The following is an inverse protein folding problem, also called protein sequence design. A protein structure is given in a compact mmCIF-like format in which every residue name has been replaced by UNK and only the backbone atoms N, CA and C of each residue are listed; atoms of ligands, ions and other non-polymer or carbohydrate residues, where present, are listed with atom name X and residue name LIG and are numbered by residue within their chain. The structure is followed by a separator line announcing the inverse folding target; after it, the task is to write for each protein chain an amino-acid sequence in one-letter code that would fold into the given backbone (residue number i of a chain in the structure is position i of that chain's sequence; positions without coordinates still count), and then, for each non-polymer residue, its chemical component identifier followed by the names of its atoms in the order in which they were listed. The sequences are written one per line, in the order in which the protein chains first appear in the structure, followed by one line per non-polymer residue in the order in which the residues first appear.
data_IF_251413142595
#
_entry.id   IF_251413142595
#
_cell.length_a   1.000
_cell.length_b   1.000
_cell.length_c   1.000
_cell.angle_alpha   90.00
_cell.angle_beta   90.00
_cell.angle_gamma   90.00
#
_symmetry.space_group_name_H-M   'P 1'
#
loop_
_entity.id
_entity.type
_entity.pdbx_description
1 polymer ?
#
# COMPACT_ATOMS: atom_id res chain seq x y z
N UNK A 1 1.04 -36.45 -11.53
CA UNK A 1 1.35 -35.21 -12.83
C UNK A 1 0.40 -34.36 -13.25
N UNK A 2 0.16 -33.49 -12.06
CA UNK A 2 -1.02 -32.26 -12.17
C UNK A 2 -0.46 -31.19 -12.05
N UNK A 3 0.41 -30.48 -12.47
CA UNK A 3 1.19 -28.91 -12.27
C UNK A 3 0.00 -27.88 -12.68
N UNK A 4 0.64 -26.94 -11.68
CA UNK A 4 0.79 -25.91 -12.21
C UNK A 4 -0.80 -25.07 -12.39
N UNK A 5 -1.25 -24.07 -10.97
CA UNK A 5 -3.03 -23.61 -11.25
C UNK A 5 -2.33 -22.26 -10.41
N UNK A 6 -1.38 -21.09 -11.08
CA UNK A 6 -1.16 -19.56 -10.43
C UNK A 6 -1.09 -19.08 -11.24
N UNK A 7 -1.54 -17.15 -10.55
CA UNK A 7 -1.25 -16.18 -11.47
C UNK A 7 -2.04 -15.22 -11.70
N UNK A 8 -3.17 -14.75 -10.46
CA UNK A 8 -4.08 -13.71 -11.10
C UNK A 8 -3.31 -12.56 -10.05
N UNK A 9 -2.80 -11.72 -10.66
CA UNK A 9 -2.27 -10.35 -10.71
C UNK A 9 -1.09 -10.72 -11.34
N UNK A 10 -0.97 -9.14 -12.55
CA UNK A 10 0.53 -8.91 -13.31
C UNK A 10 0.68 -10.17 -14.04
N UNK A 11 -0.14 -11.20 -14.67
CA UNK A 11 0.36 -11.22 -16.25
C UNK A 11 -0.68 -11.00 -16.85
N UNK A 12 -1.35 -10.01 -17.18
CA UNK A 12 -1.99 -9.60 -18.57
C UNK A 12 -1.20 -9.05 -19.53
N UNK A 13 0.47 -8.95 -19.73
CA UNK A 13 1.24 -8.21 -20.95
C UNK A 13 2.47 -9.40 -21.23
N UNK A 14 2.45 -10.55 -20.78
CA UNK A 14 3.73 -11.74 -20.98
C UNK A 14 2.62 -11.77 -22.57
N UNK A 15 2.60 -12.01 -23.09
CA UNK A 15 2.31 -12.51 -24.53
C UNK A 15 1.50 -10.94 -25.66
N UNK A 16 2.28 -9.98 -25.95
CA UNK A 16 2.44 -9.18 -27.03
C UNK A 16 3.95 -8.07 -27.07
N UNK A 17 4.84 -8.35 -27.54
CA UNK A 17 6.01 -7.81 -28.20
C UNK A 17 5.53 -6.60 -28.62
N UNK A 18 4.42 -5.63 -28.22
CA UNK A 18 4.59 -4.23 -28.67
C UNK A 18 4.48 -3.65 -27.58
N UNK A 19 5.71 -2.51 -28.06
CA UNK A 19 5.56 -1.23 -27.10
C UNK A 19 4.24 -0.47 -26.05
N UNK A 20 4.50 -0.66 -25.25
CA UNK A 20 2.89 -0.32 -23.98
C UNK A 20 2.87 1.55 -24.66
N UNK A 21 1.89 1.83 -25.12
CA UNK A 21 1.98 3.11 -25.62
C UNK A 21 0.97 3.43 -24.13
N UNK A 22 1.15 4.18 -23.74
CA UNK A 22 0.69 5.15 -22.55
C UNK A 22 -0.80 5.74 -22.85
N UNK A 23 -1.42 5.16 -22.92
CA UNK A 23 -3.22 5.82 -23.02
C UNK A 23 -3.76 7.33 -23.04
N UNK A 24 -2.77 7.95 -21.78
CA UNK A 24 -3.16 9.18 -21.26
C UNK A 24 -2.51 10.03 -22.21
N UNK A 25 -1.93 9.75 -23.30
CA UNK A 25 -0.61 10.55 -23.99
C UNK A 25 -1.26 10.37 -25.28
N UNK A 26 -2.49 9.78 -26.07
CA UNK A 26 -2.64 9.60 -27.58
C UNK A 26 -3.82 10.63 -27.59
N UNK A 27 -3.13 11.03 -28.58
CA UNK A 27 -4.55 11.94 -29.50
C UNK A 27 -5.45 11.40 -29.76
N UNK A 28 -5.86 9.74 -30.35
CA UNK A 28 -6.75 9.01 -30.68
C UNK A 28 -6.66 7.81 -30.22
N UNK A 29 -7.37 7.36 -29.13
CA UNK A 29 -7.71 6.39 -28.89
C UNK A 29 -7.64 4.98 -29.74
N UNK A 30 -7.13 4.36 -30.85
CA UNK A 30 -7.61 3.03 -31.06
C UNK A 30 -8.02 1.76 -30.58
N UNK A 31 -9.25 1.59 -29.73
CA UNK A 31 -10.15 0.82 -28.76
C UNK A 31 -9.69 -0.62 -29.27
N UNK A 32 -10.27 -0.48 -30.92
CA UNK A 32 -10.25 -1.95 -31.59
C UNK A 32 -9.23 -2.48 -31.49
N UNK A 33 -8.08 -2.13 -31.67
CA UNK A 33 -6.66 -2.65 -31.86
C UNK A 33 -5.68 -3.05 -30.93
N UNK A 34 -5.93 -2.39 -29.88
CA UNK A 34 -5.26 -2.40 -28.59
C UNK A 34 -6.15 -2.34 -27.08
N UNK A 35 -5.61 -3.53 -25.96
CA UNK A 35 -6.92 -3.67 -24.89
C UNK A 35 -6.63 -2.48 -23.89
N UNK A 36 -6.81 -1.61 -24.07
CA UNK A 36 -6.40 -0.24 -23.27
C UNK A 36 -6.80 -0.27 -21.83
N UNK A 37 -8.14 -0.88 -22.56
CA UNK A 37 -9.42 -1.48 -20.81
C UNK A 37 -8.64 -1.56 -20.04
N UNK A 38 -7.69 -2.79 -20.11
CA UNK A 38 -6.64 -2.94 -18.67
C UNK A 38 -6.25 -2.52 -18.07
N UNK A 39 -5.49 -1.43 -18.37
CA UNK A 39 -4.96 -0.41 -18.00
C UNK A 39 -5.76 1.23 -17.38
N UNK A 40 -6.78 1.20 -18.16
CA UNK A 40 -7.96 2.22 -17.93
C UNK A 40 -8.71 1.94 -16.31
N UNK A 41 -8.74 0.49 -16.42
CA UNK A 41 -9.49 -0.38 -15.10
C UNK A 41 -8.75 -0.04 -13.89
N UNK A 42 -7.74 0.13 -13.81
CA UNK A 42 -6.59 0.84 -12.53
C UNK A 42 -6.23 1.90 -12.68
N UNK A 43 -7.51 3.05 -13.56
CA UNK A 43 -7.21 4.52 -13.16
C UNK A 43 -8.48 5.19 -12.68
N UNK A 44 -9.11 5.18 -11.85
CA UNK A 44 -10.17 5.83 -11.62
C UNK A 44 -10.50 7.20 -11.98
N UNK A 45 -9.27 7.74 -12.63
CA UNK A 45 -9.45 8.93 -12.98
C UNK A 45 -10.27 9.45 -14.65
N UNK A 46 -9.89 7.85 -15.13
CA UNK A 46 -10.92 7.30 -16.52
C UNK A 46 -12.38 7.43 -16.00
N UNK A 47 -13.34 8.07 -16.78
CA UNK A 47 -14.48 7.46 -16.69
C UNK A 47 -15.00 5.90 -17.07
N UNK A 48 -15.84 5.03 -16.20
CA UNK A 48 -16.58 3.82 -16.60
C UNK A 48 -16.96 4.27 -17.74
N UNK A 49 -17.88 4.93 -18.17
CA UNK A 49 -18.25 4.46 -19.28
C UNK A 49 -16.99 4.55 -20.41
N UNK A 50 -16.10 4.76 -20.51
CA UNK A 50 -15.21 5.02 -21.50
C UNK A 50 -14.62 4.14 -21.22
N UNK A 51 -14.01 3.50 -20.01
CA UNK A 51 -13.55 2.00 -20.11
C UNK A 51 -14.50 1.17 -20.43
N UNK A 52 -15.68 0.61 -20.13
CA UNK A 52 -16.96 -0.15 -21.06
C UNK A 52 -16.34 0.12 -22.64
N UNK A 53 -16.65 1.26 -23.17
CA UNK A 53 -16.80 1.55 -24.44
C UNK A 53 -15.38 0.84 -25.07
N UNK A 54 -14.17 1.05 -24.45
CA UNK A 54 -13.01 0.52 -25.07
C UNK A 54 -12.99 -0.78 -25.09
N UNK A 55 -13.04 -1.41 -23.94
CA UNK A 55 -13.77 -3.08 -23.44
C UNK A 55 -14.56 -3.74 -24.90
N UNK A 56 -15.58 -3.00 -25.38
CA UNK A 56 -16.89 -3.65 -25.95
C UNK A 56 -16.60 -3.53 -27.23
N UNK A 57 -15.69 -1.99 -27.30
CA UNK A 57 -15.29 -2.03 -29.09
C UNK A 57 -13.69 -2.97 -29.10
N UNK A 58 -13.11 -3.33 -28.23
CA UNK A 58 -12.16 -4.56 -28.37
C UNK A 58 -12.80 -5.51 -28.62
N UNK A 59 -13.70 -6.20 -27.93
CA UNK A 59 -14.14 -7.43 -27.53
C UNK A 59 -15.17 -7.87 -29.02
N UNK A 60 -15.58 -6.71 -29.54
CA UNK A 60 -16.62 -6.90 -30.94
C UNK A 60 -16.62 -8.40 -31.32
N UNK A 61 -15.47 -8.27 -32.14
CA UNK A 61 -15.45 -9.86 -33.19
C UNK A 61 -14.26 -11.09 -32.46
N UNK A 62 -14.14 -10.56 -31.05
CA UNK A 62 -13.34 -11.50 -30.49
C UNK A 62 -13.76 -12.70 -29.24
N UNK A 63 -13.12 -14.02 -29.58
CA UNK A 63 -13.59 -15.29 -28.84
C UNK A 63 -12.82 -15.18 -27.13
N UNK A 64 -13.81 -15.11 -25.93
CA UNK A 64 -12.50 -14.98 -24.86
C UNK A 64 -11.90 -16.33 -24.18
N UNK A 65 -10.89 -16.28 -24.28
CA UNK A 65 -9.98 -17.40 -23.85
C UNK A 65 -9.68 -17.31 -21.99
N UNK A 66 -9.04 -18.50 -21.80
CA UNK A 66 -8.64 -18.02 -20.30
C UNK A 66 -7.28 -17.49 -20.72
N UNK A 67 -7.33 -16.46 -19.41
CA UNK A 67 -6.63 -15.74 -19.25
C UNK A 67 -6.28 -13.98 -20.08
N UNK A 68 -7.52 -14.18 -20.86
CA UNK A 68 -7.60 -13.19 -21.93
C UNK A 68 -8.02 -11.46 -21.30
N UNK A 69 -8.00 -11.18 -20.03
CA UNK A 69 -8.40 -10.27 -18.98
C UNK A 69 -10.02 -10.01 -19.55
N UNK A 70 -11.01 -11.02 -20.28
CA UNK A 70 -12.28 -10.51 -20.42
C UNK A 70 -13.31 -10.79 -18.99
N UNK A 71 -12.75 -12.31 -18.35
CA UNK A 71 -13.81 -12.30 -16.57
C UNK A 71 -13.08 -11.28 -15.74
N UNK A 72 -11.69 -10.87 -15.51
CA UNK A 72 -11.73 -9.94 -15.06
C UNK A 72 -12.10 -8.75 -14.94
N UNK A 73 -12.43 -7.84 -16.27
CA UNK A 73 -13.17 -6.94 -16.90
C UNK A 73 -14.29 -7.24 -16.24
N UNK A 74 -15.04 -8.20 -16.36
CA UNK A 74 -16.83 -8.23 -16.14
C UNK A 74 -16.76 -8.40 -14.73
N UNK A 75 -16.00 -8.51 -13.95
CA UNK A 75 -16.15 -8.70 -12.27
C UNK A 75 -15.70 -7.15 -12.28
N UNK A 76 -15.06 -6.50 -12.61
CA UNK A 76 -14.74 -5.11 -12.51
C UNK A 76 -15.72 -4.26 -12.60
N UNK A 77 -16.67 -4.39 -13.83
CA UNK A 77 -17.88 -3.79 -14.47
C UNK A 77 -18.86 -4.15 -13.44
N UNK A 78 -19.06 -5.23 -13.11
CA UNK A 78 -20.07 -5.54 -12.02
C UNK A 78 -19.90 -5.16 -11.30
N UNK A 79 -18.95 -4.81 -10.24
CA UNK A 79 -18.18 -4.01 -9.10
C UNK A 79 -18.51 -2.82 -8.88
N UNK A 80 -18.37 -1.85 -10.15
CA UNK A 80 -18.50 -0.33 -10.29
C UNK A 80 -19.89 0.07 -11.17
N UNK A 81 -20.53 -0.81 -11.53
CA UNK A 81 -21.83 0.18 -12.63
C UNK A 81 -22.73 0.71 -11.31
N UNK A 82 -22.51 0.17 -9.98
CA UNK A 82 -23.58 0.47 -9.08
C UNK A 82 -22.72 1.68 -8.05
N UNK A 83 -21.53 1.84 -8.42
CA UNK A 83 -20.73 2.65 -7.11
C UNK A 83 -19.93 3.75 -7.58
N UNK A 84 -20.45 4.20 -8.81
CA UNK A 84 -20.16 5.70 -9.92
C UNK A 84 -21.50 6.59 -9.57
N UNK A 85 -20.82 8.01 -10.26
CA UNK A 85 -22.38 9.24 -10.15
C UNK A 85 -22.53 8.68 -11.37
N UNK A 86 -23.81 9.08 -11.89
CA UNK A 86 -25.08 9.35 -13.16
C UNK A 86 -23.85 9.42 -14.33
N UNK A 87 -23.32 10.10 -14.46
CA UNK A 87 -22.23 10.50 -15.28
C UNK A 87 -21.04 9.34 -15.96
N UNK A 88 -20.62 9.08 -14.56
CA UNK A 88 -19.89 7.60 -15.13
C UNK A 88 -18.78 7.65 -14.24
N UNK A 89 -18.46 9.19 -13.25
CA UNK A 89 -16.74 9.28 -12.48
C UNK A 89 -17.26 8.55 -11.64
N UNK A 90 -16.10 7.94 -10.79
CA UNK A 90 -16.01 7.17 -9.71
C UNK A 90 -16.19 8.12 -8.49
N UNK A 91 -16.92 7.66 -7.22
CA UNK A 91 -16.84 8.93 -6.08
C UNK A 91 -15.64 8.37 -5.34
N UNK A 92 -15.60 9.91 -4.55
CA UNK A 92 -14.43 9.87 -4.02
C UNK A 92 -13.82 9.21 -2.76
N UNK A 93 -12.67 8.65 -2.49
CA UNK A 93 -12.84 7.81 -2.00
C UNK A 93 -13.38 7.73 -0.08
N UNK A 94 -13.64 8.75 -0.05
CA UNK A 94 -14.64 9.40 1.46
C UNK A 94 -15.76 9.71 1.59
N UNK A 95 -16.01 9.23 0.41
CA UNK A 95 -17.90 9.28 -0.13
C UNK A 95 -18.82 8.86 1.09
N UNK A 96 -18.32 7.47 1.21
CA UNK A 96 -19.12 6.83 2.09
C UNK A 96 -18.85 7.16 3.14
N UNK A 97 -17.63 7.20 3.78
CA UNK A 97 -17.28 8.50 5.59
C UNK A 97 -18.48 9.61 5.78
N UNK A 98 -18.46 10.52 4.49
CA UNK A 98 -18.66 11.91 4.62
C UNK A 98 -20.58 11.90 4.42
N UNK A 99 -20.85 11.11 3.77
CA UNK A 99 -22.60 11.04 3.57
C UNK A 99 -23.10 9.93 5.24
N UNK A 100 -22.20 9.05 5.87
CA UNK A 100 -22.67 8.92 7.18
C UNK A 100 -22.66 9.96 8.13
N UNK A 101 -21.81 10.93 8.04
CA UNK A 101 -21.50 11.51 9.00
C UNK A 101 -22.88 12.27 8.32
N UNK A 102 -22.82 12.85 7.55
CA UNK A 102 -24.06 14.18 7.27
C UNK A 102 -25.10 12.85 7.74
N UNK A 103 -25.68 11.95 7.61
CA UNK A 103 -26.65 10.87 7.88
C UNK A 103 -26.64 11.24 9.41
N UNK A 104 -25.52 11.13 10.24
CA UNK A 104 -25.70 11.51 11.91
C UNK A 104 -26.17 12.21 12.43
N UNK A 105 -25.00 13.84 11.61
CA UNK A 105 -26.14 15.63 11.72
C UNK A 105 -27.23 15.63 12.02
N UNK A 106 -27.97 14.79 10.31
CA UNK A 106 -29.22 14.98 10.42
C UNK A 106 -30.22 14.22 11.04
N UNK A 107 -29.71 12.77 11.75
CA UNK A 107 -30.65 11.75 12.53
C UNK A 107 -29.56 11.73 13.75
N UNK A 108 -29.72 12.64 14.69
CA UNK A 108 -29.01 12.49 16.21
C UNK A 108 -29.14 11.45 17.27
N UNK A 109 -28.51 10.71 17.49
CA UNK A 109 -28.97 9.50 18.01
C UNK A 109 -29.51 9.62 19.01
N UNK A 110 -30.84 9.82 19.16
CA UNK A 110 -31.49 10.14 20.53
C UNK A 110 -31.78 8.51 21.27
N UNK A 111 -31.89 9.12 22.47
CA UNK A 111 -31.78 7.85 23.22
C UNK A 111 -33.18 6.87 22.48
N UNK A 112 -34.09 7.28 22.38
CA UNK A 112 -35.32 6.32 21.47
C UNK A 112 -35.16 5.06 20.36
N UNK A 113 -33.48 5.41 19.55
CA UNK A 113 -33.37 4.45 18.47
C UNK A 113 -32.33 4.04 18.56
N UNK A 114 -32.07 3.44 19.50
CA UNK A 114 -30.55 2.89 20.03
C UNK A 114 -31.56 1.77 19.87
N UNK A 115 -31.39 0.31 18.71
CA UNK A 115 -31.92 -0.99 18.59
C UNK A 115 -30.90 -1.40 20.12
N UNK A 116 -31.87 -2.29 20.80
CA UNK A 116 -31.34 -2.68 22.05
C UNK A 116 -30.00 -3.54 21.83
N UNK A 117 -28.85 -3.74 22.80
CA UNK A 117 -27.76 -4.13 22.58
C UNK A 117 -27.54 -5.21 21.98
N UNK A 118 -26.74 -5.52 20.37
CA UNK A 118 -26.96 -6.33 19.39
C UNK A 118 -25.18 -6.68 19.84
N UNK A 119 -25.33 -8.08 20.15
CA UNK A 119 -24.42 -9.45 20.29
C UNK A 119 -23.80 -9.75 19.75
N UNK A 120 -23.11 -8.67 18.60
CA UNK A 120 -21.90 -9.45 17.46
C UNK A 120 -20.92 -10.51 17.88
N UNK A 121 -20.91 -11.48 17.62
CA UNK A 121 -19.77 -12.98 17.67
C UNK A 121 -19.52 -12.77 16.29
N UNK A 122 -18.21 -13.39 16.06
CA UNK A 122 -17.03 -13.78 15.25
C UNK A 122 -17.31 -15.27 14.82
N UNK A 123 -17.63 -15.43 13.74
CA UNK A 123 -18.39 -16.86 13.74
C UNK A 123 -16.67 -17.70 12.72
N UNK A 124 -15.57 -16.95 12.52
CA UNK A 124 -14.33 -17.47 11.92
C UNK A 124 -14.08 -16.95 10.15
N UNK A 125 -13.66 -17.62 9.45
CA UNK A 125 -12.74 -18.66 10.35
C UNK A 125 -11.42 -18.44 11.01
N UNK A 126 -11.23 -19.01 12.25
CA UNK A 126 -10.11 -18.74 12.91
C UNK A 126 -8.89 -19.32 13.27
N UNK A 127 -9.06 -20.40 12.76
CA UNK A 127 -7.92 -21.20 11.75
C UNK A 127 -7.37 -21.42 10.46
N UNK A 128 -6.67 -21.56 10.25
CA UNK A 128 -6.22 -21.86 8.57
C UNK A 128 -7.10 -23.16 8.50
N UNK A 129 -7.63 -23.05 7.51
CA UNK A 129 -7.98 -24.76 6.91
C UNK A 129 -7.15 -25.22 6.00
N UNK A 130 -6.77 -26.50 5.96
CA UNK A 130 -6.44 -26.88 5.04
C UNK A 130 -6.52 -27.51 3.59
N UNK A 131 -7.34 -26.33 2.91
CA UNK A 131 -8.22 -26.17 1.51
C UNK A 131 -6.86 -26.38 0.22
N UNK A 132 -5.63 -25.94 0.60
CA UNK A 132 -4.87 -25.49 -0.50
C UNK A 132 -4.55 -24.24 -1.52
N UNK A 133 -3.53 -23.87 -1.51
CA UNK A 133 -3.71 -22.34 -1.87
C UNK A 133 -3.29 -21.72 -1.35
N UNK A 134 -3.27 -20.51 -1.49
CA UNK A 134 -2.93 -18.66 -0.31
C UNK A 134 -4.29 -18.99 0.11
N UNK A 135 -4.87 -19.90 0.85
CA UNK A 135 -6.02 -19.90 2.02
C UNK A 135 -5.31 -19.57 3.44
N UNK A 136 -5.47 -18.59 3.76
CA UNK A 136 -5.00 -17.78 5.07
C UNK A 136 -6.12 -17.42 5.87
N UNK A 137 -6.27 -16.86 7.04
CA UNK A 137 -7.22 -16.05 7.94
C UNK A 137 -7.08 -14.85 7.74
N UNK A 138 -6.06 -14.44 6.48
CA UNK A 138 -6.04 -13.02 6.03
C UNK A 138 -4.84 -12.59 5.96
N UNK A 139 -4.84 -11.18 5.26
CA UNK A 139 -3.18 -10.77 5.13
C UNK A 139 -2.71 -9.33 6.06
N UNK A 140 -1.76 -9.53 6.80
CA UNK A 140 -1.16 -8.29 7.21
C UNK A 140 -0.49 -7.69 6.39
N UNK A 141 -0.31 -5.87 6.42
CA UNK A 141 0.39 -5.20 5.65
C UNK A 141 1.29 -4.36 6.57
N UNK A 142 1.26 -4.54 7.98
CA UNK A 142 1.83 -3.81 8.86
C UNK A 142 1.51 -4.02 9.81
N UNK A 143 2.82 -4.24 11.01
CA UNK A 143 2.83 -4.75 12.07
C UNK A 143 4.03 -3.71 13.27
N UNK A 144 3.76 -3.43 14.57
CA UNK A 144 4.63 -2.39 14.94
C UNK A 144 4.59 -3.41 16.79
N UNK A 145 5.37 -2.69 17.59
CA UNK A 145 5.82 -3.32 18.79
C UNK A 145 5.66 -1.96 19.65
N UNK A 146 5.43 -2.48 20.99
CA UNK A 146 5.14 -1.94 22.27
C UNK A 146 6.86 -1.61 22.49
N UNK A 147 7.78 -0.87 22.62
CA UNK A 147 9.06 -0.31 23.38
C UNK A 147 9.39 -0.96 24.49
N UNK A 148 8.74 -1.19 25.37
CA UNK A 148 9.02 -1.93 26.68
C UNK A 148 8.49 -2.87 26.98
N UNK A 149 6.53 -3.33 26.45
CA UNK A 149 6.47 -4.13 26.56
C UNK A 149 6.41 -5.01 24.93
N UNK A 150 6.81 -6.45 25.51
CA UNK A 150 7.28 -7.16 24.42
C UNK A 150 5.49 -8.20 24.48
N UNK A 151 4.98 -7.93 25.06
CA UNK A 151 3.42 -8.80 25.05
C UNK A 151 1.98 -7.75 24.59
N UNK A 152 2.74 -6.59 23.87
CA UNK A 152 2.02 -5.43 23.03
C UNK A 152 2.38 -5.11 22.12
N UNK A 153 2.17 -5.98 20.80
CA UNK A 153 1.91 -5.68 19.34
C UNK A 153 0.68 -5.41 18.39
N UNK A 154 0.72 -4.99 17.71
CA UNK A 154 0.20 -4.11 16.54
C UNK A 154 0.44 -4.37 15.53
N UNK A 155 -0.89 -5.33 14.63
CA UNK A 155 -1.08 -5.24 13.71
C UNK A 155 -2.33 -4.45 12.17
N UNK A 156 -1.86 -4.05 11.09
CA UNK A 156 -2.48 -3.44 10.59
C UNK A 156 -3.19 -4.68 9.02
N UNK A 157 -4.07 -4.75 8.54
CA UNK A 157 -4.76 -5.20 7.66
C UNK A 157 -5.02 -4.60 6.67
N UNK A 158 -5.13 -5.15 5.51
CA UNK A 158 -5.40 -4.45 3.83
C UNK A 158 -6.75 -4.34 3.99
N UNK A 159 -7.60 -4.92 4.65
CA UNK A 159 -9.55 -5.03 4.60
C UNK A 159 -9.56 -5.50 5.91
N UNK A 160 -8.76 -5.26 7.16
CA UNK A 160 -9.52 -5.92 8.15
C UNK A 160 -8.81 -5.63 9.50
N UNK A 161 -8.95 -4.00 9.12
CA UNK A 161 -8.62 -3.21 10.13
C UNK A 161 -7.26 -2.95 11.11
N UNK A 162 -7.61 -2.23 12.03
CA UNK A 162 -6.03 -2.41 13.09
C UNK A 162 -6.37 -3.24 14.30
N UNK A 163 -5.59 -4.32 14.69
CA UNK A 163 -5.86 -4.80 15.84
C UNK A 163 -4.39 -4.61 16.72
N UNK A 164 -4.43 -4.99 18.17
CA UNK A 164 -3.56 -5.19 19.34
C UNK A 164 -3.69 -6.35 20.08
N UNK A 165 -2.87 -7.05 20.41
CA UNK A 165 -2.97 -7.69 21.24
C UNK A 165 -1.95 -7.30 22.65
N UNK A 166 -2.26 -8.08 23.71
CA UNK A 166 -1.47 -7.72 24.72
C UNK A 166 -0.87 -9.06 25.66
N UNK A 167 -0.74 -9.88 25.15
CA UNK A 167 -0.61 -11.11 25.81
C UNK A 167 0.31 -12.01 24.85
N UNK A 168 0.68 -11.81 23.92
CA UNK A 168 1.93 -11.87 23.10
C UNK A 168 1.70 -12.55 22.07
N UNK A 169 0.00 -12.35 21.56
CA UNK A 169 -0.35 -12.90 20.18
C UNK A 169 -1.51 -14.08 20.37
N UNK A 170 -1.92 -14.54 21.97
CA UNK A 170 -2.58 -15.43 22.25
C UNK A 170 -4.32 -14.57 21.81
N UNK A 171 -4.41 -13.81 21.78
CA UNK A 171 -5.81 -13.16 21.53
C UNK A 171 -5.35 -11.35 20.90
N UNK A 172 -6.38 -11.01 20.17
CA UNK A 172 -6.43 -9.93 19.72
C UNK A 172 -7.53 -9.46 19.30
N UNK A 173 -7.56 -7.94 19.95
CA UNK A 173 -8.51 -6.94 19.71
C UNK A 173 -8.70 -5.97 18.39
N UNK A 174 -9.92 -5.88 17.64
CA UNK A 174 -10.31 -4.47 17.25
C UNK A 174 -11.19 -3.53 17.30
N UNK A 175 -10.98 -2.51 17.43
CA UNK A 175 -12.32 -1.46 17.57
C UNK A 175 -12.30 -0.72 16.21
N UNK A 176 -11.84 -0.68 15.24
CA UNK A 176 -11.79 0.00 14.09
C UNK A 176 -13.25 -0.58 13.01
N UNK A 177 -14.44 -1.00 13.38
CA UNK A 177 -15.77 -1.58 12.79
C UNK A 177 -16.13 -0.16 12.26
N UNK A 178 -16.23 1.05 12.99
CA UNK A 178 -16.15 2.37 12.23
C UNK A 178 -15.69 3.09 11.21
N UNK A 179 -14.13 2.96 11.24
CA UNK A 179 -13.33 3.37 10.54
C UNK A 179 -14.14 3.20 8.90
N UNK A 180 -13.98 4.69 8.60
CA UNK A 180 -14.49 4.83 6.75
C UNK A 180 -13.74 3.92 5.73
N UNK A 181 -12.53 3.59 6.32
CA UNK A 181 -11.82 2.34 5.67
C UNK A 181 -11.13 1.53 6.44
N UNK A 182 -11.12 0.27 5.88
CA UNK A 182 -10.93 -0.99 6.79
C UNK A 182 -9.28 -1.21 6.21
N UNK A 183 -8.66 -0.44 6.00
CA UNK A 183 -6.80 -0.79 5.00
C UNK A 183 -6.06 -0.11 6.31
N UNK A 184 -4.96 -0.38 6.47
CA UNK A 184 -4.40 -0.31 7.68
C UNK A 184 -2.91 -0.70 7.14
N UNK A 185 -1.92 0.18 6.40
CA UNK A 185 -0.57 -0.01 5.51
C UNK A 185 0.55 0.42 6.61
N UNK A 186 0.14 1.32 7.56
CA UNK A 186 1.22 1.78 8.25
C UNK A 186 0.78 1.96 9.77
N UNK A 187 1.71 1.47 10.72
CA UNK A 187 1.18 2.14 12.06
C UNK A 187 2.46 2.35 12.68
N UNK A 188 2.74 4.01 13.30
CA UNK A 188 3.25 4.26 14.17
C UNK A 188 2.84 4.50 15.84
N UNK A 189 3.90 4.15 16.83
CA UNK A 189 2.85 4.17 18.55
C UNK A 189 4.14 4.78 19.14
N UNK A 190 3.61 6.14 19.11
CA UNK A 190 4.48 6.85 20.37
C UNK A 190 5.28 6.16 21.36
N UNK A 191 6.71 6.57 21.49
CA UNK A 191 7.40 5.81 22.42
C UNK A 191 7.48 5.82 24.00
N UNK A 192 6.58 6.89 24.37
CA UNK A 192 6.57 7.67 25.30
C UNK A 192 4.74 8.03 25.81
N UNK A 193 4.24 7.74 24.94
CA UNK A 193 2.87 7.95 25.11
C UNK A 193 1.72 6.46 23.90
N UNK A 194 2.53 5.58 24.52
CA UNK A 194 1.83 4.23 23.62
C UNK A 194 0.49 4.12 23.26
N UNK A 195 -0.36 4.70 24.18
CA UNK A 195 -1.74 5.18 23.89
C UNK A 195 -2.09 5.83 22.77
N UNK A 196 -1.24 7.05 22.02
CA UNK A 196 -1.21 8.05 20.93
C UNK A 196 -0.45 6.84 19.62
N UNK A 197 -1.05 6.54 18.65
CA UNK A 197 -0.91 5.78 17.41
C UNK A 197 -1.55 6.37 16.43
N UNK A 198 -0.20 6.47 15.45
CA UNK A 198 -0.67 6.85 14.08
C UNK A 198 -0.72 5.93 13.51
N UNK A 199 -1.68 5.74 12.36
CA UNK A 199 -2.85 4.67 11.63
C UNK A 199 -2.36 5.36 9.74
N UNK A 200 -1.39 4.58 8.74
CA UNK A 200 -1.68 5.21 7.60
C UNK A 200 -2.73 3.99 7.34
N UNK A 201 -3.71 4.55 6.04
CA UNK A 201 -4.73 4.06 5.78
C UNK A 201 -4.19 3.47 4.54
N UNK A 202 -5.81 2.89 3.91
CA UNK A 202 -5.63 2.02 2.60
C UNK A 202 -4.63 0.94 2.75
N UNK A 203 -4.94 -0.22 1.01
CA UNK A 203 -4.26 -1.08 0.92
C UNK A 203 -2.87 -0.80 0.31
N UNK A 204 -2.04 -0.54 0.66
CA UNK A 204 -0.73 -0.36 -0.26
C UNK A 204 -0.71 -1.78 -1.22
N UNK A 205 -0.63 -3.12 -1.15
CA UNK A 205 -0.13 -3.91 -1.97
C UNK A 205 -1.27 -4.23 -2.43
N UNK A 206 -2.01 -4.85 -2.45
CA UNK A 206 -3.31 -5.23 -3.58
C UNK A 206 -4.24 -4.13 -3.72
N UNK A 207 -4.33 -2.46 -3.32
CA UNK A 207 -5.80 -1.10 -3.41
C UNK A 207 -7.09 -1.75 -3.36
N UNK A 208 -7.08 -3.24 -2.28
CA UNK A 208 -8.20 -3.48 -1.95
C UNK A 208 -9.49 -2.77 -0.92
N UNK A 209 -8.68 -1.90 0.07
CA UNK A 209 -9.27 -0.97 0.59
C UNK A 209 -9.05 0.78 0.23
N UNK A 210 -9.61 1.93 0.19
CA UNK A 210 -9.29 3.28 -0.27
C UNK A 210 -8.70 3.78 0.81
N UNK A 211 -7.64 4.59 0.51
CA UNK A 211 -6.42 5.60 1.59
C UNK A 211 -7.46 7.01 1.95
N UNK A 212 -7.58 7.02 2.86
CA UNK A 212 -7.64 8.34 3.61
C UNK A 212 -6.45 9.31 4.42
N UNK A 213 -5.43 8.86 3.78
CA UNK A 213 -4.16 9.41 4.41
C UNK A 213 -3.62 9.23 5.84
N UNK A 214 -3.58 9.61 7.22
CA UNK A 214 -3.62 9.49 8.68
C UNK A 214 -4.52 9.59 9.44
N UNK A 215 -4.55 8.43 10.16
CA UNK A 215 -5.86 9.04 10.90
C UNK A 215 -4.87 8.73 12.59
N UNK A 216 -5.57 8.67 14.18
CA UNK A 216 -4.70 9.25 14.95
C UNK A 216 -5.72 8.29 15.96
N UNK A 217 -5.50 7.80 16.92
CA UNK A 217 -5.62 7.43 18.16
C UNK A 217 -5.33 7.86 19.11
N UNK A 218 -5.67 8.65 20.27
CA UNK A 218 -4.81 8.81 21.79
C UNK A 218 -5.43 8.04 22.80
N UNK A 219 -5.90 6.87 22.77
CA UNK A 219 -6.33 6.04 23.64
C UNK A 219 -6.38 4.29 23.11
N UNK A 220 -5.18 4.12 22.48
CA UNK A 220 -4.84 2.58 22.60
C UNK A 220 -5.34 2.17 21.43
N UNK A 221 -5.94 2.66 20.46
CA UNK A 221 -6.77 2.30 19.44
C UNK A 221 -8.34 2.04 19.48
N UNK A 222 -8.70 2.50 20.36
CA UNK A 222 -10.33 2.24 20.68
C UNK A 222 -11.08 3.66 19.96
N UNK A 223 -10.29 4.44 19.89
CA UNK A 223 -11.41 5.39 19.40
C UNK A 223 -10.11 6.27 17.81
N UNK A 224 -10.58 6.31 16.67
CA UNK A 224 -10.08 7.31 15.98
C UNK A 224 -10.43 8.37 15.06
N UNK A 225 -9.47 9.41 15.08
CA UNK A 225 -10.02 10.79 14.37
C UNK A 225 -9.26 10.86 12.86
N UNK A 226 -9.62 11.56 11.55
CA UNK A 226 -8.45 12.15 10.68
C UNK A 226 -7.55 12.74 11.30
N UNK A 227 -6.32 12.34 10.89
CA UNK A 227 -5.24 13.31 11.20
C UNK A 227 -4.27 13.81 10.45
N UNK A 228 -4.45 13.97 9.34
CA UNK A 228 -4.08 14.17 7.86
C UNK A 228 -4.48 15.60 7.27
N UNK A 229 -4.41 16.32 8.30
CA UNK A 229 -4.31 17.61 7.66
C UNK A 229 -3.53 18.08 6.66
N UNK A 230 -3.28 18.59 5.35
CA UNK A 230 -2.72 19.10 4.51
C UNK A 230 -2.42 17.87 3.77
N UNK A 231 -2.81 16.66 3.68
CA UNK A 231 -2.80 15.72 2.93
C UNK A 231 -4.39 15.27 1.88
N UNK A 232 -4.16 14.68 0.85
CA UNK A 232 -4.81 14.39 0.02
C UNK A 232 -5.77 13.02 0.50
N UNK A 233 -6.81 12.43 0.27
CA UNK A 233 -6.91 11.00 0.32
C UNK A 233 -6.18 9.78 -0.40
N UNK A 234 -4.96 9.54 0.65
CA UNK A 234 -4.44 8.98 -0.08
C UNK A 234 -3.96 7.43 0.61
N UNK A 235 -3.35 6.33 0.00
CA UNK A 235 -2.82 5.58 0.86
C UNK A 235 -1.73 5.68 1.16
N UNK A 236 -1.43 5.70 2.54
CA UNK A 236 -0.10 5.48 3.33
C UNK A 236 0.52 4.44 3.66
N UNK A 237 1.29 4.27 2.63
CA UNK A 237 1.84 2.43 2.43
C UNK A 237 3.24 2.83 3.62
N UNK A 238 3.69 3.53 3.99
CA UNK A 238 4.92 3.51 5.33
C UNK A 238 4.60 4.52 5.74
N UNK A 239 5.32 5.33 7.09
CA UNK A 239 5.20 6.30 7.46
C UNK A 239 6.90 5.81 8.35
N UNK A 240 7.70 6.86 8.62
CA UNK A 240 8.87 6.93 9.15
C UNK A 240 8.70 8.27 10.31
N UNK A 241 9.28 7.74 11.55
CA UNK A 241 9.35 8.87 12.07
C UNK A 241 10.86 9.13 12.48
N UNK A 242 10.72 10.60 13.23
CA UNK A 242 13.05 10.47 12.96
C UNK A 242 13.00 10.38 14.82
N UNK A 243 13.91 9.58 14.58
CA UNK A 243 14.81 8.87 15.92
C UNK A 243 15.15 10.58 16.97
N UNK A 244 15.57 11.63 16.09
CA UNK A 244 16.19 12.66 16.74
C UNK A 244 15.27 13.43 17.06
N UNK A 245 14.37 13.48 16.80
CA UNK A 245 12.46 14.66 16.91
C UNK A 245 11.57 13.99 16.52
N UNK A 246 10.76 13.07 17.55
CA UNK A 246 9.63 12.65 17.23
C UNK A 246 8.23 13.54 16.42
N UNK A 247 8.87 14.82 16.41
CA UNK A 247 7.34 15.28 15.64
C UNK A 247 7.73 15.58 14.16
N UNK A 248 8.80 14.81 14.16
CA UNK A 248 9.07 14.73 12.90
C UNK A 248 9.01 13.72 11.95
N UNK A 249 7.62 13.22 11.02
CA UNK A 249 7.88 11.86 10.25
C UNK A 249 7.55 12.53 8.75
N UNK A 250 7.69 11.52 8.20
CA UNK A 250 7.92 11.31 6.76
C UNK A 250 7.14 10.01 6.43
N UNK A 251 5.92 10.62 5.35
CA UNK A 251 4.85 9.67 4.59
C UNK A 251 5.32 9.16 3.63
N UNK A 252 5.22 8.20 3.18
CA UNK A 252 5.27 7.62 1.66
C UNK A 252 3.67 7.08 1.16
N UNK A 253 3.30 7.82 0.17
CA UNK A 253 1.71 7.49 -0.18
C UNK A 253 1.77 6.91 -1.27
N UNK A 254 0.74 6.38 -2.34
CA UNK A 254 0.04 6.19 -3.75
C UNK A 254 0.43 7.55 -4.16
N UNK A 255 0.79 8.71 -3.77
CA UNK A 255 0.31 9.88 -4.71
C UNK A 255 1.55 10.88 -3.96
N UNK A 256 2.83 10.83 -3.88
CA UNK A 256 4.45 11.19 -3.29
C UNK A 256 4.44 11.18 -1.66
N UNK A 257 5.26 11.76 -1.06
CA UNK A 257 5.86 11.87 0.15
C UNK A 257 5.51 13.64 0.78
N UNK A 258 4.57 12.80 1.83
CA UNK A 258 4.36 13.96 3.14
C UNK A 258 5.28 14.22 3.90
N UNK A 259 5.37 15.17 4.76
CA UNK A 259 6.19 15.48 5.84
C UNK A 259 5.28 16.50 6.75
N UNK A 260 5.54 15.86 8.14
CA UNK A 260 4.74 17.01 9.16
C UNK A 260 6.01 17.26 10.17
N UNK A 261 6.19 18.03 10.66
CA UNK A 261 7.52 18.98 11.83
C UNK A 261 6.80 18.68 12.96
N UNK A 262 5.39 18.93 13.00
CA UNK A 262 4.44 18.87 14.47
C UNK A 262 3.52 17.56 14.84
N UNK A 263 4.13 16.38 14.35
CA UNK A 263 3.87 15.25 15.06
C UNK A 263 2.70 14.52 14.59
N UNK A 264 2.49 15.34 12.67
CA UNK A 264 1.06 15.04 12.20
C UNK A 264 0.04 16.08 12.34
N UNK A 265 0.31 16.86 13.07
CA UNK A 265 -1.22 17.94 13.08
C UNK A 265 -1.37 18.79 11.79
N UNK A 266 -0.04 19.02 10.93
CA UNK A 266 0.02 19.41 9.64
C UNK A 266 0.95 18.59 8.36
N UNK A 267 0.87 18.18 7.51
CA UNK A 267 0.91 17.56 6.86
C UNK A 267 1.66 18.31 5.24
N UNK A 268 2.64 18.34 4.57
CA UNK A 268 3.16 18.94 3.28
C UNK A 268 3.49 17.85 2.76
N UNK A 269 3.16 17.99 1.43
CA UNK A 269 3.95 17.33 0.35
C UNK A 269 5.05 17.58 -0.31
N UNK A 270 6.33 17.19 -0.23
CA UNK A 270 7.61 17.51 -0.61
C UNK A 270 8.27 16.61 -2.02
N UNK A 271 7.55 15.78 -1.91
CA UNK A 271 8.04 15.13 -3.58
C UNK A 271 8.02 15.54 -4.72
N UNK A 272 8.97 15.43 -5.75
CA UNK A 272 8.58 16.14 -6.84
C UNK A 272 7.90 16.01 -7.68
N UNK A 273 7.30 14.74 -8.06
CA UNK A 273 5.77 13.97 -8.25
C UNK A 273 4.92 13.48 -7.49
N UNK A 274 3.98 13.12 -8.30
CA UNK A 274 3.14 11.87 -7.65
C UNK A 274 3.13 10.65 -7.71
N UNK A 275 3.87 10.06 -8.04
CA UNK A 275 4.39 8.55 -8.12
C UNK A 275 4.27 8.02 -6.48
N UNK A 276 3.96 6.35 -6.84
CA UNK A 276 3.37 6.01 -5.55
C UNK A 276 4.63 5.38 -5.01
N UNK A 277 5.34 6.17 -3.98
CA UNK A 277 6.21 5.47 -2.73
C UNK A 277 5.78 4.56 -2.09
N UNK A 278 6.99 3.47 -2.27
CA UNK A 278 6.56 2.30 -1.33
C UNK A 278 6.91 2.17 -0.27
N UNK A 279 8.73 2.74 -0.02
CA UNK A 279 9.21 2.63 1.39
C UNK A 279 9.50 3.78 2.10
N UNK A 280 9.64 4.18 3.04
CA UNK A 280 11.25 5.57 3.22
C UNK A 280 11.32 5.00 4.60
N UNK A 281 12.91 5.38 4.96
CA UNK A 281 13.37 5.34 6.07
C UNK A 281 14.52 6.23 6.16
N UNK A 282 14.42 7.08 7.68
CA UNK A 282 15.64 7.75 8.13
C UNK A 282 16.95 7.46 8.03
N UNK A 283 18.39 8.02 7.84
CA UNK A 283 19.54 7.93 8.33
C UNK A 283 19.18 7.55 9.70
N UNK A 284 19.68 6.99 10.43
CA UNK A 284 19.64 6.89 11.50
C UNK A 284 20.42 7.82 12.07
N UNK A 285 20.06 8.57 13.60
CA UNK A 285 20.53 9.59 14.22
C UNK A 285 20.33 11.11 13.53
N UNK A 286 20.16 10.89 11.97
CA UNK A 286 19.46 11.98 11.44
C UNK A 286 18.46 12.50 11.15
N UNK A 287 17.89 13.84 10.96
CA UNK A 287 16.84 14.64 10.80
C UNK A 287 16.65 15.52 9.48
N UNK A 288 18.18 15.28 8.40
CA UNK A 288 18.28 15.80 7.30
C UNK A 288 18.62 14.73 6.67
N UNK A 289 18.61 13.61 6.23
CA UNK A 289 19.15 12.67 5.57
C UNK A 289 17.96 11.35 5.67
N UNK A 290 17.49 11.23 4.60
CA UNK A 290 16.52 10.07 4.86
C UNK A 290 16.28 9.86 3.15
N UNK A 291 16.20 8.34 2.95
CA UNK A 291 15.42 7.59 1.56
C UNK A 291 14.22 7.23 1.16
N UNK A 292 13.81 7.17 0.44
CA UNK A 292 12.28 6.50 -0.37
C UNK A 292 12.71 5.64 -1.38
N UNK A 293 12.07 5.05 -1.77
CA UNK A 293 11.45 4.13 -3.31
C UNK A 293 10.47 4.28 -3.59
N UNK A 294 10.43 4.51 -5.01
CA UNK A 294 9.01 4.41 -5.54
C UNK A 294 9.23 3.87 -6.42
N UNK A 295 7.77 3.46 -7.47
CA UNK A 295 7.75 2.40 -9.32
C UNK A 295 9.03 3.18 -9.60
N UNK A 296 9.18 4.42 -9.29
CA UNK A 296 10.39 4.86 -10.16
C UNK A 296 11.88 4.86 -10.27
N UNK A 297 12.16 4.42 -9.06
CA UNK A 297 13.49 3.87 -8.48
C UNK A 297 13.73 4.45 -7.03
N UNK A 298 14.73 4.93 -6.95
CA UNK A 298 15.57 5.47 -5.34
C UNK A 298 15.48 6.79 -5.54
N UNK A 299 15.21 6.98 -4.01
CA UNK A 299 15.12 8.41 -3.81
C UNK A 299 16.07 8.84 -2.26
N UNK A 300 16.57 10.16 -2.22
CA UNK A 300 17.33 10.77 -1.09
C UNK A 300 17.16 12.39 -1.06
N UNK A 301 17.04 12.51 0.28
CA UNK A 301 17.16 13.89 1.02
C UNK A 301 18.21 13.91 1.74
N UNK A 302 18.94 15.32 1.47
CA UNK A 302 19.56 15.65 2.33
C UNK A 302 19.41 17.21 3.19
N UNK A 303 17.89 17.87 3.23
CA UNK A 303 17.90 18.73 3.64
C UNK A 303 16.25 18.78 4.93
N UNK A 304 16.21 17.23 5.18
CA UNK A 304 15.14 16.96 6.51
C UNK A 304 13.96 16.70 5.40
N UNK A 305 14.02 16.47 4.55
CA UNK A 305 12.71 15.84 3.20
C UNK A 305 11.60 17.49 3.16
N UNK A 306 12.82 18.64 2.70
CA UNK A 306 11.89 19.84 2.12
C UNK A 306 12.01 19.39 0.55
N UNK A 307 13.47 18.53 0.13
CA UNK A 307 13.31 18.54 -1.56
C UNK A 307 13.73 16.50 -1.38
N UNK A 308 13.33 16.17 -2.31
CA UNK A 308 14.15 14.49 -2.96
C UNK A 308 14.61 14.62 -4.01
N UNK A 309 15.72 13.93 -4.21
CA UNK A 309 16.60 13.96 -5.50
C UNK A 309 16.42 12.22 -5.57
N UNK A 310 16.37 12.39 -6.93
CA UNK A 310 15.87 10.92 -8.02
C UNK A 310 17.19 10.59 -8.04
N UNK A 311 17.93 9.29 -7.83
CA UNK A 311 19.56 8.45 -7.67
C UNK A 311 18.96 8.28 -9.02
N UNK A 312 20.38 8.79 -9.63
CA UNK A 312 20.75 8.00 -11.33
C UNK A 312 20.97 6.38 -11.14
N UNK A 313 20.66 5.30 -11.88
CA UNK A 313 20.99 3.93 -11.71
C UNK A 313 22.30 3.87 -12.02
N UNK A 314 22.97 4.30 -12.36
CA UNK A 314 24.98 4.48 -12.44
C UNK A 314 25.30 4.62 -10.53
N UNK A 315 24.78 4.62 -9.82
CA UNK A 315 25.01 4.33 -8.57
C UNK A 315 25.02 3.01 -7.77
N UNK A 316 24.66 2.20 -8.78
CA UNK A 316 24.89 0.65 -8.90
C UNK A 316 23.59 0.38 -8.04
N UNK A 317 22.39 0.30 -7.79
CA UNK A 317 21.32 -0.25 -7.65
C UNK A 317 20.67 -0.50 -8.94
N UNK A 318 19.78 -1.52 -8.65
CA UNK A 318 18.75 -2.07 -9.85
C UNK A 318 18.01 -1.28 -10.25
N UNK A 319 17.36 -1.21 -11.61
CA UNK A 319 16.20 -0.20 -12.09
C UNK A 319 15.35 -1.62 -12.90
N UNK A 320 14.49 -0.93 -12.61
CA UNK A 320 12.87 -1.59 -12.98
C UNK A 320 12.33 -2.81 -11.69
N UNK A 321 11.70 -2.59 -10.99
CA UNK A 321 11.49 -3.67 -10.02
C UNK A 321 11.06 -2.87 -9.06
N UNK A 322 10.47 -3.74 -7.56
CA UNK A 322 10.34 -3.18 -6.80
C UNK A 322 11.30 -3.27 -5.54
N UNK A 323 12.06 -1.97 -4.60
CA UNK A 323 12.65 -1.86 -3.76
C UNK A 323 12.33 -1.65 -2.52
N UNK A 324 12.73 -2.13 -1.82
CA UNK A 324 12.77 -1.88 -0.10
C UNK A 324 13.90 -1.13 0.50
N UNK A 325 14.31 -0.77 1.24
CA UNK A 325 14.88 -0.43 2.24
C UNK A 325 15.22 -0.24 3.78
N UNK A 326 16.65 -1.01 4.21
CA UNK A 326 16.94 -1.31 5.41
C UNK A 326 18.20 -0.36 6.05
N UNK A 327 17.87 0.05 7.05
CA UNK A 327 19.17 1.18 7.76
C UNK A 327 19.13 0.53 9.15
N UNK A 328 20.00 1.09 9.85
CA UNK A 328 20.84 0.63 11.08
C UNK A 328 20.90 1.06 11.91
N UNK A 329 20.99 1.56 13.43
CA UNK A 329 21.18 2.35 14.32
C UNK A 329 22.78 1.72 14.77
N UNK A 330 23.34 0.68 14.00
CA UNK A 330 24.65 0.24 14.61
C UNK A 330 25.81 0.94 13.57
N UNK A 331 25.19 1.87 12.14
CA UNK A 331 26.08 2.29 11.13
C UNK A 331 25.00 3.34 10.58
N UNK A 332 25.22 4.72 10.68
CA UNK A 332 24.61 5.55 10.18
C UNK A 332 24.74 5.96 8.62
N UNK A 333 25.87 5.11 8.06
CA UNK A 333 26.45 5.03 6.75
C UNK A 333 25.92 4.07 5.93
N UNK A 334 25.38 2.95 6.38
CA UNK A 334 24.73 1.86 6.22
C UNK A 334 23.19 1.72 5.32
N UNK A 335 23.31 1.73 4.15
CA UNK A 335 22.01 1.48 3.26
C UNK A 335 21.85 0.13 2.74
N UNK A 336 20.65 -0.83 3.00
CA UNK A 336 20.58 -1.61 2.25
C UNK A 336 19.78 -1.59 1.38
N UNK A 337 19.21 -2.17 0.02
CA UNK A 337 18.02 -2.30 -0.73
C UNK A 337 18.20 -3.42 -1.11
N UNK A 338 16.83 -4.09 -0.96
CA UNK A 338 16.69 -5.72 -1.41
C UNK A 338 15.77 -5.72 -2.72
N UNK A 339 15.67 -5.87 -3.51
CA UNK A 339 14.77 -6.16 -5.04
C UNK A 339 14.11 -6.64 -5.53
N UNK A 340 13.24 -6.54 -6.88
CA UNK A 340 12.86 -7.69 -6.58
C UNK A 340 12.39 -7.04 -8.44
N UNK A 341 12.27 -8.19 -9.11
CA UNK A 341 12.18 -8.05 -10.95
C UNK A 341 11.34 -8.91 -10.82
N UNK A 342 10.66 -9.59 -10.87
CA UNK A 342 9.47 -10.93 -11.46
C UNK A 342 10.41 -12.51 -10.97
N UNK A 343 11.48 -12.01 -9.71
CA UNK A 343 12.23 -12.79 -9.15
C UNK A 343 13.36 -12.12 -8.44
N UNK A 344 13.99 -13.00 -7.43
CA UNK A 344 14.79 -12.50 -6.77
C UNK A 344 15.89 -11.39 -7.65
N UNK A 345 16.07 -9.92 -7.53
CA UNK A 345 17.05 -9.31 -8.19
C UNK A 345 18.16 -8.73 -7.50
N UNK A 346 18.31 -8.92 -6.52
CA UNK A 346 19.02 -8.68 -5.46
C UNK A 346 19.63 -8.00 -3.98
N UNK A 347 20.24 -8.35 -3.24
CA UNK A 347 21.00 -7.86 -1.67
C UNK A 347 21.85 -6.77 -2.51
N UNK A 348 21.97 -5.26 -2.20
CA UNK A 348 22.49 -4.42 -2.03
C UNK A 348 23.16 -3.37 -1.13
N UNK A 349 24.52 -3.23 -1.05
CA UNK A 349 25.07 -2.57 0.43
C UNK A 349 26.04 -0.81 -0.29
N UNK A 350 25.37 0.30 0.61
CA UNK A 350 25.85 1.36 0.78
C UNK A 350 26.69 1.42 1.67
N UNK A 351 27.73 2.03 1.69
CA UNK A 351 28.80 2.36 3.07
C UNK A 351 28.66 3.84 3.30
N UNK A 352 28.07 4.69 2.11
CA UNK A 352 28.00 5.77 1.78
C UNK A 352 26.94 6.64 1.95
N UNK A 353 26.50 6.11 3.43
CA UNK A 353 24.97 7.23 3.37
C UNK A 353 24.02 6.87 1.95
N UNK A 354 23.92 6.03 1.55
CA UNK A 354 23.01 5.58 0.40
C UNK A 354 23.45 6.34 -1.39
N UNK A 355 24.59 6.83 -1.56
CA UNK A 355 25.11 6.97 -2.87
C UNK A 355 26.02 6.40 -3.22
N UNK A 356 26.20 5.76 -3.02
CA UNK A 356 26.82 4.52 -4.13
C UNK A 356 26.43 3.09 -3.19
N UNK A 357 25.93 2.12 -4.27
CA UNK A 357 26.06 0.69 -3.83
C UNK A 357 25.95 0.10 -4.49
N UNK A 358 26.93 -1.39 -3.71
CA UNK A 358 27.93 -2.15 -4.45
C UNK A 358 26.75 -3.88 -4.37
N UNK A 359 26.67 -4.71 -5.10
CA UNK A 359 25.52 -5.82 -5.30
C UNK A 359 26.46 -7.06 -4.10
N UNK A 360 25.52 -7.22 -3.54
CA UNK A 360 25.76 -7.88 -2.39
C UNK A 360 25.70 -10.10 -2.44
N UNK A 361 24.60 -10.17 -3.29
CA UNK A 361 24.40 -10.99 -3.58
C UNK A 361 22.83 -10.92 -5.18
N UNK A 362 23.15 -12.12 -5.92
CA UNK A 362 21.86 -12.18 -6.73
C UNK A 362 21.19 -13.70 -6.86
N UNK A 363 22.28 -14.60 -5.65
CA UNK A 363 21.44 -15.57 -5.63
C UNK A 363 22.07 -16.13 -4.43
N UNK A 364 21.55 -17.32 -3.64
CA UNK A 364 20.51 -18.15 -4.15
C UNK A 364 18.85 -17.20 -3.99
N UNK A 365 18.10 -17.29 -5.12
CA UNK A 365 16.50 -16.83 -5.00
C UNK A 365 15.95 -16.99 -3.77
N UNK A 366 16.30 -15.77 -3.08
CA UNK A 366 15.31 -15.67 -1.31
C UNK A 366 14.02 -15.81 -1.38
N UNK A 367 13.44 -14.78 -2.58
CA UNK A 367 11.64 -14.55 -2.81
C UNK A 367 11.28 -15.41 -3.38
N UNK A 368 11.78 -16.65 -4.01
CA UNK A 368 11.62 -17.48 -4.68
C UNK A 368 10.27 -19.17 -4.00
N UNK A 369 9.76 -20.12 -4.15
CA UNK A 369 8.98 -21.32 -3.70
C UNK A 369 10.14 -22.01 -3.26
N UNK A 370 11.26 -22.01 -4.25
CA UNK A 370 11.68 -23.48 -4.13
C UNK A 370 12.82 -23.43 -2.88
N UNK A 371 12.83 -24.10 -1.82
CA UNK A 371 13.04 -24.46 -0.38
C UNK A 371 15.36 -24.10 -0.61
N UNK A 372 15.82 -24.15 -1.70
CA UNK A 372 16.88 -23.97 -1.96
C UNK A 372 17.39 -22.72 -3.12
N UNK A 373 16.15 -22.26 -3.38
CA UNK A 373 16.29 -20.87 -4.05
C UNK A 373 17.13 -21.23 -5.60
N UNK A 374 16.83 -22.44 -6.06
CA UNK A 374 16.84 -23.05 -7.33
C UNK A 374 15.73 -22.52 -8.54
N UNK A 375 14.56 -21.34 -8.19
CA UNK A 375 13.52 -21.03 -8.84
C UNK A 375 13.79 -19.53 -9.26
N UNK A 376 13.57 -19.45 -10.41
CA UNK A 376 13.40 -17.87 -10.70
C UNK A 376 12.42 -17.05 -10.45
N UNK A 377 11.08 -17.12 -10.06
CA UNK A 377 9.90 -16.43 -9.93
C UNK A 377 10.13 -15.80 -8.43
N UNK A 378 8.78 -15.29 -8.33
CA UNK A 378 8.84 -14.13 -6.75
C UNK A 378 7.01 -13.65 -6.76
N UNK A 379 7.21 -13.08 -5.22
CA UNK A 379 5.79 -12.92 -5.21
C UNK A 379 6.31 -11.10 -4.49
N UNK A 380 7.80 -11.28 -4.53
CA UNK A 380 8.44 -8.79 -4.10
C UNK A 380 7.85 -8.17 -4.37
N UNK A 381 6.98 -8.33 -6.07
CA UNK A 381 6.65 -7.18 -6.43
C UNK A 381 5.34 -6.85 -5.56
N UNK A 382 4.98 -7.68 -4.62
CA UNK A 382 3.26 -7.61 -4.11
C UNK A 382 3.57 -7.65 -2.22
N UNK A 383 4.57 -8.30 -1.80
CA UNK A 383 4.75 -8.70 -0.44
C UNK A 383 6.31 -8.66 0.05
N UNK A 384 7.24 -7.67 -0.59
CA UNK A 384 8.41 -7.52 -0.25
C UNK A 384 8.92 -6.56 1.01
N UNK A 385 9.80 -6.75 1.78
CA UNK A 385 9.98 -6.21 3.04
C UNK A 385 11.34 -6.66 3.41
N UNK A 386 12.03 -6.00 4.08
CA UNK A 386 13.63 -6.01 4.79
C UNK A 386 13.69 -5.43 6.51
#
# INVERSE_FOLDING_TARGET
MKKQLLIVALLVLAGIGLQAQDYRNLTEKDYASYPYYGEMMLDQSVNFYETQKAFYTYWKDRTPTRGSGYKPFKRWEYFWQDRINPDGTFKAPDYVYQEYHKYLEDHPITDGLKTGQATWEELGPKTRQNYGGYTGVGRVNAIAFHRTDPLTIYVGAPSGGFWITNDGGETWVSHTDILPTLGISSILVDQDHPEVILAGTGDRDGGDSPGLGVFRSNDGGITWEPFNEGMDNVVVGMMARCDTDPSFILAASSSGIYKTTNGGENWVKTSPDNSNYRDIKFMPGSNLIAYATSNSGYYRTEDGGETWTAMPASIGYPTGGRLVIGTTPASDSLVYLLGDKSGYNGCYLSTDCGLTFTTQSTSPNILGWAYDGGDTGSQGWYDLII
#
